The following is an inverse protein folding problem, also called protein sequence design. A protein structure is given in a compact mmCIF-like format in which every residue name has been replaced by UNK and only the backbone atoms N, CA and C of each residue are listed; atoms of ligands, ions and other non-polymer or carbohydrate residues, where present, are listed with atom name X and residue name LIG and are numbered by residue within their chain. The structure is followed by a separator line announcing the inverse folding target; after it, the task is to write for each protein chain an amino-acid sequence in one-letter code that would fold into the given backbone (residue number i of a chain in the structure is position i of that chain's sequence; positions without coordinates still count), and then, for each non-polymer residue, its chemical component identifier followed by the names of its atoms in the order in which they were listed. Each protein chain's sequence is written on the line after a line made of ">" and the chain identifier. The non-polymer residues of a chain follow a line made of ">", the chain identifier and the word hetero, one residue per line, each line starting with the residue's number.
data_IF_448918468324
#
_entry.id   IF_448918468324
#
_cell.length_a   1.000
_cell.length_b   1.000
_cell.length_c   1.000
_cell.angle_alpha   90.00
_cell.angle_beta   90.00
_cell.angle_gamma   90.00
#
_symmetry.space_group_name_H-M   'P 1'
#
loop_
_entity.id
_entity.type
_entity.pdbx_description
1 polymer ?
#
# COMPACT_ATOMS: atom_id res chain seq x y z
N UNK A 1 23.24 15.86 4.34
CA UNK A 1 22.33 16.97 4.98
C UNK A 1 20.85 16.24 3.98
N UNK A 2 19.75 16.15 4.96
CA UNK A 2 18.65 16.07 3.67
C UNK A 2 17.95 17.12 3.84
N UNK A 3 17.59 17.62 2.32
CA UNK A 3 17.03 19.12 2.23
C UNK A 3 15.61 18.70 2.17
N UNK A 4 14.84 18.97 3.59
CA UNK A 4 13.22 18.82 3.46
C UNK A 4 12.55 19.66 2.78
N UNK A 5 13.01 21.22 2.14
CA UNK A 5 12.63 21.94 1.03
C UNK A 5 12.23 20.87 0.00
N UNK A 6 13.38 20.38 -0.47
CA UNK A 6 12.94 19.44 -1.73
C UNK A 6 12.01 18.28 -1.39
N UNK A 7 11.93 17.45 -0.26
CA UNK A 7 11.20 16.25 -0.36
C UNK A 7 9.29 17.28 -0.77
N UNK A 8 9.47 18.52 0.48
CA UNK A 8 7.84 18.95 -0.11
C UNK A 8 7.53 19.28 -1.02
N UNK A 9 8.92 19.71 -2.12
CA UNK A 9 8.18 20.78 -3.06
C UNK A 9 8.50 19.42 -4.33
N UNK A 10 8.91 17.95 -4.15
CA UNK A 10 8.45 17.07 -5.22
C UNK A 10 7.16 16.16 -4.71
N UNK A 11 7.08 16.71 -3.45
CA UNK A 11 5.24 15.84 -3.29
C UNK A 11 3.83 17.12 -3.90
N UNK A 12 4.54 18.69 -3.67
CA UNK A 12 3.40 19.37 -4.56
C UNK A 12 3.77 19.13 -5.83
N UNK A 13 5.15 18.92 -6.47
CA UNK A 13 5.07 18.83 -7.93
C UNK A 13 4.23 17.94 -8.65
N UNK A 14 3.89 16.66 -7.80
CA UNK A 14 2.69 15.59 -7.65
C UNK A 14 1.72 15.79 -7.70
N UNK A 15 1.20 16.27 -6.74
CA UNK A 15 -0.16 16.95 -6.45
C UNK A 15 -0.52 17.45 -7.70
N UNK A 16 0.10 18.72 -7.72
CA UNK A 16 -0.13 19.20 -9.48
C UNK A 16 -0.20 18.44 -11.08
N UNK A 17 0.55 17.75 -10.62
CA UNK A 17 0.65 16.43 -11.92
C UNK A 17 -0.55 15.71 -11.67
N UNK A 18 -1.11 15.22 -10.83
CA UNK A 18 -2.66 14.77 -10.43
C UNK A 18 -3.34 14.80 -9.44
N UNK A 19 -4.30 16.15 -9.85
CA UNK A 19 -4.43 16.98 -8.83
C UNK A 19 -6.13 16.46 -8.09
N UNK A 20 -6.39 15.60 -8.61
CA UNK A 20 -8.20 14.64 -8.44
C UNK A 20 -7.39 13.48 -7.56
N UNK A 21 -6.00 13.32 -7.26
CA UNK A 21 -5.79 11.78 -7.07
C UNK A 21 -5.15 11.93 -5.48
N UNK A 22 -5.09 10.86 -4.44
CA UNK A 22 -4.87 11.35 -3.12
C UNK A 22 -3.25 10.96 -3.50
N UNK A 23 -2.33 11.08 -2.94
CA UNK A 23 -0.91 10.90 -2.11
C UNK A 23 -0.05 10.17 -1.18
N UNK A 24 0.09 8.56 -1.41
CA UNK A 24 0.67 7.92 -0.64
C UNK A 24 1.94 7.94 -0.75
N UNK A 25 2.48 8.91 0.16
CA UNK A 25 4.34 8.83 0.34
C UNK A 25 4.95 7.21 1.15
N UNK A 26 5.66 6.88 -0.04
CA UNK A 26 6.28 5.90 0.10
C UNK A 26 7.77 5.95 0.87
N UNK A 27 7.89 5.55 2.34
CA UNK A 27 9.13 5.55 3.05
C UNK A 27 9.12 4.43 3.99
N UNK A 28 9.32 3.22 3.03
CA UNK A 28 9.94 2.07 3.24
C UNK A 28 11.50 1.99 3.49
N UNK A 29 12.11 1.14 3.70
CA UNK A 29 13.66 1.08 3.82
C UNK A 29 13.84 2.51 4.74
N UNK A 30 13.55 2.82 5.93
CA UNK A 30 13.94 4.42 6.11
C UNK A 30 13.77 5.12 5.17
N UNK A 31 12.81 5.63 4.91
CA UNK A 31 12.85 6.36 3.43
C UNK A 31 14.10 6.50 2.81
N UNK A 32 14.25 5.01 2.63
CA UNK A 32 15.43 5.08 1.47
C UNK A 32 16.63 5.54 2.10
N UNK A 33 17.00 5.60 3.05
CA UNK A 33 18.01 6.14 4.26
C UNK A 33 17.31 7.69 4.58
N UNK A 34 16.66 8.28 4.56
CA UNK A 34 16.35 9.34 4.87
C UNK A 34 15.65 9.86 6.00
N UNK A 35 15.45 8.69 6.60
CA UNK A 35 14.81 8.68 8.39
C UNK A 35 13.84 8.92 7.99
N UNK A 36 13.17 7.58 8.43
CA UNK A 36 11.67 6.90 8.96
C UNK A 36 10.78 8.59 9.23
N UNK A 37 10.89 8.63 10.77
CA UNK A 37 9.91 9.41 11.14
C UNK A 37 10.36 10.89 10.43
N UNK A 38 11.83 11.22 10.28
CA UNK A 38 11.44 12.98 9.92
C UNK A 38 11.21 12.79 8.75
N UNK A 39 11.49 12.46 7.92
CA UNK A 39 10.27 11.88 6.67
C UNK A 39 8.95 12.33 6.47
N UNK A 40 8.11 11.55 7.34
CA UNK A 40 6.94 11.64 7.22
C UNK A 40 6.44 12.55 8.08
N UNK A 41 6.86 13.26 8.77
CA UNK A 41 7.08 14.88 9.38
C UNK A 41 7.27 15.93 8.78
N UNK A 42 8.03 15.78 7.57
CA UNK A 42 8.11 16.52 6.85
C UNK A 42 7.10 16.70 5.50
N UNK A 43 6.33 15.76 5.76
CA UNK A 43 5.43 15.57 4.84
C UNK A 43 4.32 15.27 5.12
N UNK A 44 3.72 16.92 5.68
CA UNK A 44 2.47 16.69 6.56
C UNK A 44 1.10 16.75 5.58
N UNK A 45 1.45 17.17 3.85
CA UNK A 45 0.46 17.02 3.24
C UNK A 45 0.41 15.81 2.20
N UNK A 46 0.88 14.77 2.59
CA UNK A 46 0.46 13.09 2.32
C UNK A 46 -0.80 13.03 2.63
N UNK A 47 -1.21 12.12 1.93
CA UNK A 47 -3.11 11.46 2.53
C UNK A 47 -2.38 9.85 3.03
N UNK A 48 -1.46 9.84 2.88
CA UNK A 48 -0.87 8.43 3.52
C UNK A 48 0.27 8.05 3.55
N UNK A 49 1.39 6.89 4.25
CA UNK A 49 1.90 6.35 4.09
C UNK A 49 2.27 5.29 3.33
N UNK A 50 3.37 4.52 3.26
CA UNK A 50 3.76 3.27 2.54
C UNK A 50 4.59 2.73 2.88
N UNK A 51 4.48 1.83 3.82
CA UNK A 51 5.92 0.66 4.23
C UNK A 51 6.08 -0.62 3.69
N UNK A 52 7.11 -1.31 3.86
CA UNK A 52 7.22 -2.62 3.53
C UNK A 52 7.09 -3.49 4.46
N UNK A 53 7.16 -3.18 5.78
CA UNK A 53 7.33 -4.12 6.80
C UNK A 53 6.30 -3.67 8.51
N UNK A 54 5.90 -4.39 9.12
CA UNK A 54 4.93 -3.63 10.28
C UNK A 54 5.69 -2.93 11.27
N UNK A 55 6.59 -3.31 11.55
CA UNK A 55 7.94 -2.01 12.52
C UNK A 55 8.01 -1.31 12.17
N UNK A 56 7.88 -1.38 10.89
CA UNK A 56 8.26 0.37 10.40
C UNK A 56 7.26 1.12 10.65
N UNK A 57 5.45 0.30 9.88
CA UNK A 57 4.37 1.29 10.77
C UNK A 57 4.35 1.40 12.00
N UNK A 58 4.60 0.36 12.92
CA UNK A 58 4.10 0.72 14.36
C UNK A 58 5.33 2.06 14.94
N UNK A 59 6.66 2.18 13.82
CA UNK A 59 7.71 2.90 14.16
C UNK A 59 6.79 4.57 13.73
N UNK A 60 6.00 4.66 13.02
CA UNK A 60 5.57 5.42 12.68
C UNK A 60 4.08 6.44 13.35
N UNK A 61 3.39 5.19 13.94
CA UNK A 61 2.42 5.19 14.88
C UNK A 61 3.09 5.86 16.43
N UNK A 62 4.25 5.13 17.07
CA UNK A 62 5.07 5.45 17.83
C UNK A 62 5.68 6.72 17.73
N UNK A 63 5.85 7.45 16.45
CA UNK A 63 6.60 8.35 16.51
C UNK A 63 5.38 9.73 16.14
N UNK A 64 3.87 9.34 16.71
CA UNK A 64 2.89 10.27 16.46
C UNK A 64 2.43 10.42 14.99
N UNK A 65 2.64 9.80 14.28
CA UNK A 65 2.12 9.85 13.18
C UNK A 65 0.64 9.00 12.97
N UNK A 66 -0.57 9.77 12.68
CA UNK A 66 -1.86 9.64 12.40
C UNK A 66 -2.25 9.22 11.14
N UNK A 67 -2.03 9.47 9.85
CA UNK A 67 -2.43 8.94 8.85
C UNK A 67 -2.48 7.81 8.72
N UNK A 68 -3.27 7.24 7.57
CA UNK A 68 -3.00 6.14 7.10
C UNK A 68 -1.95 5.28 6.90
N UNK A 69 -1.46 4.14 7.20
CA UNK A 69 -0.12 3.50 6.63
C UNK A 69 -0.49 2.38 5.93
N UNK A 70 0.12 2.13 5.06
CA UNK A 70 -0.44 1.08 4.11
C UNK A 70 0.64 0.42 4.17
N UNK A 71 0.94 -1.41 4.50
CA UNK A 71 1.84 -2.49 4.36
C UNK A 71 1.76 -2.87 2.87
N UNK A 72 2.70 -2.36 2.23
CA UNK A 72 2.66 -2.51 0.08
C UNK A 72 3.05 -3.90 -0.02
N UNK A 73 3.55 -4.66 0.72
CA UNK A 73 3.75 -6.00 0.93
C UNK A 73 2.78 -6.93 1.30
N UNK A 74 1.71 -6.50 2.59
CA UNK A 74 0.98 -6.75 3.09
C UNK A 74 1.49 -7.63 4.13
N UNK A 75 1.21 -8.33 4.94
CA UNK A 75 1.82 -9.05 6.48
C UNK A 75 2.28 -10.65 5.90
N UNK A 76 3.11 -10.71 6.67
CA UNK A 76 4.15 -11.94 6.50
C UNK A 76 3.61 -13.27 7.78
N UNK A 77 2.98 -13.08 8.59
CA UNK A 77 2.77 -13.33 9.20
C UNK A 77 1.33 -13.14 9.96
N UNK A 78 0.04 -14.57 10.14
CA UNK A 78 -0.91 -14.34 10.15
C UNK A 78 -0.87 -13.54 11.86
N UNK A 79 -0.20 -14.09 12.77
CA UNK A 79 0.09 -13.33 13.69
C UNK A 79 -0.02 -11.89 13.94
N UNK A 80 -0.02 -11.32 12.99
CA UNK A 80 0.30 -9.54 12.70
C UNK A 80 -1.18 -9.17 12.60
N UNK A 81 -1.99 -10.00 12.51
CA UNK A 81 -3.29 -9.56 12.32
C UNK A 81 -4.32 -8.57 12.78
N UNK A 82 -4.03 -9.16 14.29
CA UNK A 82 -4.42 -8.47 15.23
C UNK A 82 -3.81 -7.04 15.62
N UNK A 83 -2.46 -6.72 15.65
CA UNK A 83 -1.87 -5.81 15.49
C UNK A 83 -2.48 -4.75 14.14
N UNK A 84 -2.35 -5.24 13.23
CA UNK A 84 -2.81 -4.55 12.13
C UNK A 84 -4.52 -3.82 12.03
N UNK A 85 -5.10 -4.44 12.84
CA UNK A 85 -6.50 -4.58 13.17
C UNK A 85 -6.67 -3.13 14.17
N UNK A 86 -5.84 -2.96 15.47
CA UNK A 86 -6.01 -2.21 16.55
C UNK A 86 -5.16 -1.43 16.11
N UNK A 87 -4.19 -1.11 15.32
CA UNK A 87 -3.50 0.07 15.00
C UNK A 87 -3.51 0.94 13.49
N UNK A 88 -5.20 0.47 12.93
CA UNK A 88 -5.69 0.69 12.08
C UNK A 88 -4.85 0.96 10.43
N UNK A 89 -3.82 -0.38 10.44
CA UNK A 89 -3.36 0.02 9.11
C UNK A 89 -4.08 -0.92 7.73
N UNK A 90 -3.57 -0.07 7.02
CA UNK A 90 -3.68 -1.05 5.47
C UNK A 90 -2.71 -1.61 5.26
N UNK A 91 -3.51 -2.57 4.23
CA UNK A 91 -2.48 -4.09 3.99
C UNK A 91 -2.63 -4.11 2.73
N UNK A 92 -2.01 -4.63 2.27
CA UNK A 92 -1.88 -5.27 0.79
C UNK A 92 -1.83 -6.92 0.97
N UNK A 93 -3.17 -7.51 0.34
CA UNK A 93 -3.40 -8.87 -0.23
C UNK A 93 -2.71 -9.43 -1.90
N UNK A 94 -2.12 -10.42 -1.89
CA UNK A 94 -1.56 -10.41 -3.22
C UNK A 94 -1.33 -12.04 -3.38
N UNK A 95 -2.09 -13.17 -2.51
CA UNK A 95 -1.28 -14.35 -2.30
C UNK A 95 -2.44 -15.19 -1.47
N UNK A 96 -2.99 -16.31 -1.71
CA UNK A 96 -3.78 -17.54 -0.95
C UNK A 96 -3.61 -17.29 0.09
N UNK A 97 -2.51 -17.69 0.76
CA UNK A 97 -1.89 -17.35 2.25
C UNK A 97 -2.33 -16.22 2.94
N UNK A 98 -2.56 -15.18 2.51
CA UNK A 98 -2.83 -13.85 3.12
C UNK A 98 -4.06 -13.92 3.27
N UNK A 99 -4.82 -14.05 2.01
CA UNK A 99 -6.73 -14.39 1.89
C UNK A 99 -7.43 -15.17 2.87
N UNK A 100 -6.60 -16.54 2.91
CA UNK A 100 -6.80 -17.25 4.02
C UNK A 100 -6.58 -16.96 5.35
N UNK A 101 -5.55 -16.35 5.49
CA UNK A 101 -4.95 -16.06 6.71
C UNK A 101 -6.22 -14.93 7.40
N UNK A 102 -6.69 -13.96 6.54
CA UNK A 102 -8.05 -13.06 6.86
C UNK A 102 -9.47 -13.97 7.04
N UNK A 103 -9.69 -14.91 6.42
CA UNK A 103 -10.58 -15.72 6.41
C UNK A 103 -10.74 -16.33 7.69
N UNK A 104 -9.97 -16.63 8.29
CA UNK A 104 -9.60 -17.89 9.42
C UNK A 104 -8.98 -16.67 10.75
N UNK A 105 -8.56 -15.36 10.34
CA UNK A 105 -8.75 -14.66 11.75
C UNK A 105 -10.10 -14.31 12.78
N UNK A 106 -9.98 -14.12 13.40
CA UNK A 106 -10.99 -13.74 14.12
C UNK A 106 -10.19 -11.87 15.20
N UNK A 107 -10.91 -11.18 14.35
CA UNK A 107 -10.54 -9.62 14.58
C UNK A 107 -11.68 -8.92 15.10
N UNK A 108 -11.82 -7.83 16.15
CA UNK A 108 -12.39 -6.84 16.89
C UNK A 108 -12.85 -5.97 15.95
N UNK A 109 -11.95 -5.83 14.74
CA UNK A 109 -12.46 -4.71 13.82
C UNK A 109 -11.72 -4.80 12.20
N UNK A 110 -12.75 -4.70 11.47
CA UNK A 110 -12.62 -5.39 9.97
C UNK A 110 -10.68 -4.11 9.44
N UNK A 111 -10.10 -5.30 8.71
CA UNK A 111 -9.16 -4.37 8.45
C UNK A 111 -9.18 -3.53 6.76
N UNK A 112 -8.49 -2.84 6.13
CA UNK A 112 -8.73 -2.07 4.98
C UNK A 112 -7.20 -2.86 4.27
N UNK A 113 -8.57 -3.43 3.08
CA UNK A 113 -7.53 -4.14 2.10
C UNK A 113 -7.49 -3.70 0.93
N UNK A 114 -6.41 -3.96 0.27
CA UNK A 114 -5.57 -3.04 -0.98
C UNK A 114 -5.40 -4.74 -1.66
N UNK A 115 -6.31 -4.98 -2.47
CA UNK A 115 -6.30 -6.46 -3.61
C UNK A 115 -4.72 -5.74 -4.50
N UNK A 116 -3.92 -6.59 -4.41
CA UNK A 116 -2.73 -6.18 -5.28
C UNK A 116 -3.16 -7.22 -7.02
N UNK A 117 -3.05 -6.80 -8.17
CA UNK A 117 -3.48 -7.36 -9.17
C UNK A 117 -1.78 -7.09 -10.00
N UNK A 118 -1.41 -8.30 -10.21
CA UNK A 118 -0.35 -8.35 -10.88
C UNK A 118 -0.57 -8.31 -12.61
N UNK A 119 -0.49 -6.89 -13.26
CA UNK A 119 -0.95 -6.58 -14.46
C UNK A 119 0.34 -6.65 -15.74
N UNK A 120 1.58 -7.36 -14.95
CA UNK A 120 2.65 -7.22 -15.77
C UNK A 120 4.16 -7.15 -15.06
N UNK A 121 4.24 -6.71 -13.83
CA UNK A 121 5.53 -6.58 -13.21
C UNK A 121 5.67 -8.20 -13.06
N UNK A 122 4.92 -9.67 -12.12
CA UNK A 122 5.16 -10.24 -12.50
C UNK A 122 5.98 -10.65 -11.13
N UNK A 123 5.80 -9.56 -9.97
CA UNK A 123 6.78 -9.91 -8.89
C UNK A 123 5.98 -10.17 -7.67
N UNK A 124 5.09 -9.31 -7.25
CA UNK A 124 3.41 -9.93 -6.33
C UNK A 124 2.63 -9.78 -6.63
N UNK A 125 1.38 -10.27 -6.53
CA UNK A 125 0.15 -9.74 -6.98
C UNK A 125 -0.67 -11.14 -7.40
N UNK A 126 -2.12 -11.27 -7.32
CA UNK A 126 -2.98 -11.81 -8.16
C UNK A 126 -2.76 -12.07 -9.21
N UNK A 127 -3.07 -12.66 -10.35
CA UNK A 127 -3.32 -13.13 -11.83
C UNK A 127 -4.46 -12.56 -12.49
N UNK A 128 -4.80 -11.77 -13.23
CA UNK A 128 -5.83 -11.22 -13.74
C UNK A 128 -6.86 -12.14 -14.21
N UNK A 129 -6.33 -13.37 -14.84
CA UNK A 129 -7.57 -14.77 -14.93
C UNK A 129 -7.93 -15.14 -13.45
N UNK A 130 -7.14 -14.93 -12.05
CA UNK A 130 -7.70 -15.37 -10.15
C UNK A 130 -8.50 -14.01 -9.96
N UNK A 131 -8.36 -12.51 -10.53
CA UNK A 131 -8.71 -11.63 -10.02
C UNK A 131 -10.54 -11.11 -9.21
N UNK A 132 -11.14 -11.77 -10.30
CA UNK A 132 -12.82 -12.20 -9.90
C UNK A 132 -12.76 -12.53 -8.77
N UNK A 133 -12.57 -14.19 -8.92
CA UNK A 133 -12.57 -14.90 -7.61
C UNK A 133 -11.79 -14.52 -6.69
N UNK A 134 -10.80 -14.00 -6.34
CA UNK A 134 -9.93 -13.38 -5.50
C UNK A 134 -10.93 -12.16 -4.72
N UNK A 135 -11.42 -11.70 -5.31
CA UNK A 135 -12.09 -9.65 -5.16
C UNK A 135 -13.12 -10.31 -4.31
N UNK A 136 -14.10 -11.50 -4.62
CA UNK A 136 -15.25 -11.69 -4.48
C UNK A 136 -15.15 -12.47 -3.28
N UNK A 137 -13.95 -13.33 -2.71
CA UNK A 137 -13.51 -13.90 -1.40
C UNK A 137 -13.46 -12.92 -0.67
N UNK A 138 -12.74 -11.64 -0.92
CA UNK A 138 -12.21 -10.34 0.09
C UNK A 138 -13.84 -9.86 -0.02
N UNK A 139 -14.31 -8.91 -0.44
CA UNK A 139 -15.85 -8.70 -0.10
C UNK A 139 -16.44 -9.51 0.69
N UNK A 140 -16.59 -11.20 1.06
CA UNK A 140 -17.57 -11.59 1.51
C UNK A 140 -16.70 -12.51 2.88
N UNK A 141 -15.76 -11.76 3.39
CA UNK A 141 -14.83 -11.93 4.33
C UNK A 141 -14.86 -11.03 5.68
N UNK A 142 -15.57 -11.38 6.60
CA UNK A 142 -15.93 -10.70 7.48
C UNK A 142 -14.72 -9.31 8.50
N UNK A 143 -13.81 -9.59 8.26
CA UNK A 143 -12.48 -9.29 8.45
C UNK A 143 -11.47 -8.22 7.41
N UNK A 144 -12.49 -8.29 6.59
CA UNK A 144 -12.05 -6.90 5.47
C UNK A 144 -13.32 -5.94 5.37
N UNK A 145 -12.70 -5.09 5.20
CA UNK A 145 -13.56 -3.74 5.39
C UNK A 145 -13.57 -2.86 4.16
N UNK A 146 -15.09 -3.28 3.50
CA UNK A 146 -15.51 -2.61 2.47
C UNK A 146 -15.28 -1.14 1.83
N UNK A 147 -15.40 -0.83 0.87
CA UNK A 147 -15.20 -1.77 -0.02
C UNK A 147 -13.07 -1.94 -0.25
N UNK A 148 -13.19 -3.59 -0.90
CA UNK A 148 -12.09 -3.36 -0.96
C UNK A 148 -11.28 -2.30 -2.26
N UNK A 149 -10.02 -1.82 -1.96
CA UNK A 149 -9.30 -1.22 -2.67
C UNK A 149 -8.40 -2.06 -3.66
N UNK A 150 -7.95 -1.89 -5.09
CA UNK A 150 -7.20 -2.29 -6.02
C UNK A 150 -6.31 -1.69 -6.30
N UNK A 151 -4.79 -2.01 -6.13
CA UNK A 151 -3.45 -1.69 -6.70
C UNK A 151 -2.62 -2.31 -7.05
N UNK A 152 -1.88 -1.86 -8.42
CA UNK A 152 -0.90 -2.38 -9.24
C UNK A 152 0.24 -1.74 -8.99
N UNK A 153 1.16 -2.19 -9.91
CA UNK A 153 2.92 -1.41 -9.82
C UNK A 153 3.40 -1.58 -10.79
N UNK A 154 3.43 -0.37 -11.41
CA UNK A 154 3.97 -0.04 -13.35
C UNK A 154 5.48 -0.32 -12.82
N UNK A 155 6.06 -1.63 -13.84
CA UNK A 155 7.32 -2.33 -14.01
C UNK A 155 8.58 -1.53 -14.40
N UNK A 156 8.06 -0.10 -15.62
CA UNK A 156 8.76 0.44 -16.12
C UNK A 156 8.27 1.67 -16.45
N UNK A 157 7.60 2.15 -15.88
CA UNK A 157 7.16 3.63 -15.37
C UNK A 157 7.97 4.60 -16.00
N UNK A 158 9.00 4.84 -15.58
CA UNK A 158 10.35 5.42 -16.51
C UNK A 158 10.94 5.29 -17.75
N UNK A 159 10.32 4.17 -18.04
CA UNK A 159 10.56 4.43 -19.66
C UNK A 159 9.52 4.37 -20.64
N UNK A 160 9.30 5.48 -20.72
CA UNK A 160 8.05 5.84 -21.69
C UNK A 160 8.17 6.03 -23.16
N UNK A 161 8.96 5.29 -23.84
CA UNK A 161 9.09 4.77 -25.11
C UNK A 161 8.57 3.06 -25.06
N UNK A 162 8.68 2.29 -24.09
CA UNK A 162 8.85 0.73 -24.48
C UNK A 162 7.11 0.49 -24.02
N UNK A 163 6.22 1.14 -23.79
CA UNK A 163 5.02 0.39 -24.09
C UNK A 163 4.58 -0.37 -22.92
N UNK A 164 5.29 -0.66 -22.08
CA UNK A 164 4.92 -1.19 -21.14
C UNK A 164 3.87 -0.98 -20.03
N UNK A 165 3.40 0.78 -19.64
CA UNK A 165 3.09 1.14 -18.95
C UNK A 165 1.32 1.01 -19.88
N UNK A 166 1.21 1.19 -20.58
CA UNK A 166 -0.08 1.19 -21.59
C UNK A 166 -0.62 -0.36 -21.31
N UNK A 167 0.01 -1.44 -21.53
CA UNK A 167 -0.02 -2.53 -22.00
C UNK A 167 -0.98 -3.06 -20.17
N UNK A 168 -0.09 -2.27 -18.84
CA UNK A 168 -0.35 -2.71 -17.69
C UNK A 168 -1.64 -2.04 -17.46
N UNK A 169 -1.59 -0.59 -17.75
CA UNK A 169 -3.12 0.42 -17.34
C UNK A 169 -4.31 -0.74 -18.23
N UNK A 170 -4.16 -1.39 -19.92
CA UNK A 170 -5.34 -2.07 -20.44
C UNK A 170 -5.55 -3.32 -19.43
N UNK A 171 -4.67 -4.15 -18.56
CA UNK A 171 -5.06 -4.93 -17.88
C UNK A 171 -5.88 -4.40 -16.82
N UNK A 172 -5.18 -3.61 -16.38
CA UNK A 172 -5.86 -3.12 -14.86
C UNK A 172 -7.24 -2.31 -15.40
N UNK A 173 -7.66 -1.76 -16.68
CA UNK A 173 -8.74 -1.19 -16.82
C UNK A 173 -10.18 -2.46 -17.19
#
# INVERSE_FOLDING_TARGET
>A
VINRRALRHNLQRLRELAPASKMVAVVKANAYGHGLLETARTLPDADAFGVARLEEALRLRAGGITKPVLLLEGFFDARDLPTISAQHFHTAVHNEEQLAALEEANLDEPVTVWMKLDTGMHRLGVRPEQAEAFYHRLTQCKNVRQPVNIVSHFARADEPKCGATEKQLAIFN
#
